data_IF_243714430641
#
_entry.id   IF_243714430641
#
_cell.length_a   1.000
_cell.length_b   1.000
_cell.length_c   1.000
_cell.angle_alpha   90.00
_cell.angle_beta   90.00
_cell.angle_gamma   90.00
#
_symmetry.space_group_name_H-M   'P 1'
#
loop_
_entity.id
_entity.type
_entity.pdbx_description
1 polymer ?
#
# COMPACT_ATOMS: atom_id res chain seq x y z
N UNK A 1 -11.88 0.15 2.43
CA UNK A 1 -10.95 0.97 3.36
C UNK A 1 -10.06 1.71 3.41
N UNK A 2 -9.93 2.45 3.84
CA UNK A 2 -8.96 3.66 3.10
C UNK A 2 -7.19 3.12 3.29
N UNK A 3 -6.34 3.07 2.66
CA UNK A 3 -5.29 2.75 2.47
C UNK A 3 -3.97 3.83 2.04
N UNK A 4 -3.14 4.28 3.37
CA UNK A 4 -2.37 4.92 3.23
C UNK A 4 -1.21 4.28 2.63
N UNK A 5 -0.07 5.44 1.83
CA UNK A 5 0.76 4.72 1.06
C UNK A 5 2.10 5.86 1.54
N UNK A 6 3.35 5.30 1.98
CA UNK A 6 4.47 5.91 2.66
C UNK A 6 5.56 5.50 1.34
N UNK A 7 5.89 6.13 0.76
CA UNK A 7 7.48 5.66 0.37
C UNK A 7 8.60 5.75 1.32
N UNK A 8 9.82 5.41 1.36
CA UNK A 8 10.65 4.89 2.24
C UNK A 8 11.62 6.43 2.47
N UNK A 9 11.30 7.29 1.64
CA UNK A 9 12.39 8.20 1.28
C UNK A 9 11.10 9.79 2.30
N UNK A 10 10.15 9.06 2.00
CA UNK A 10 8.67 10.17 2.79
C UNK A 10 9.35 9.98 4.18
N UNK A 11 8.71 10.91 4.82
CA UNK A 11 8.22 11.31 6.44
C UNK A 11 6.56 11.22 6.87
N UNK A 12 5.71 11.14 5.70
CA UNK A 12 4.14 11.39 5.80
C UNK A 12 3.62 10.35 5.05
N UNK A 13 2.26 10.09 5.65
CA UNK A 13 1.58 8.34 5.23
C UNK A 13 0.74 9.69 4.34
N UNK A 14 0.66 8.94 2.59
CA UNK A 14 -0.46 9.63 2.05
C UNK A 14 -2.06 8.63 1.89
N UNK A 15 -2.92 9.59 2.03
CA UNK A 15 -4.25 8.94 1.64
C UNK A 15 -4.22 8.42 -0.07
N UNK A 16 -4.51 7.05 -0.19
CA UNK A 16 -4.28 6.77 -1.78
C UNK A 16 -5.37 6.06 -2.24
N UNK A 17 -6.04 5.82 -3.14
CA UNK A 17 -7.26 5.44 -3.64
C UNK A 17 -6.59 3.91 -4.25
N UNK A 18 -7.68 3.37 -4.82
CA UNK A 18 -7.37 1.98 -4.82
C UNK A 18 -6.41 1.85 -6.18
N UNK A 19 -7.04 2.93 -7.66
CA UNK A 19 -6.73 2.83 -9.08
C UNK A 19 -5.02 3.64 -9.17
N UNK A 20 -4.83 4.24 -7.93
CA UNK A 20 -3.24 4.96 -7.29
C UNK A 20 -2.20 3.98 -7.25
N UNK A 21 -3.11 2.93 -6.05
CA UNK A 21 -2.46 1.70 -5.57
C UNK A 21 -1.60 0.83 -6.65
N UNK A 22 -2.57 0.34 -7.59
CA UNK A 22 -2.38 -0.33 -8.34
C UNK A 22 -1.38 -0.02 -9.08
N UNK A 23 -1.33 1.54 -9.48
CA UNK A 23 0.12 2.04 -10.08
C UNK A 23 1.15 2.00 -9.62
N UNK A 24 1.01 2.41 -8.46
CA UNK A 24 2.06 2.83 -7.75
C UNK A 24 3.26 1.18 -7.37
N UNK A 25 2.37 0.02 -7.00
CA UNK A 25 2.27 -1.62 -7.08
C UNK A 25 3.08 -1.92 -8.40
N UNK A 26 2.46 -1.76 -9.57
CA UNK A 26 2.86 -1.65 -10.94
C UNK A 26 4.13 -1.37 -11.16
N UNK A 27 4.98 -0.09 -10.53
CA UNK A 27 5.74 0.62 -10.98
C UNK A 27 6.63 -0.20 -9.76
N UNK A 28 6.42 -0.26 -8.66
CA UNK A 28 7.30 -1.01 -7.73
C UNK A 28 7.41 -2.45 -8.02
N UNK A 29 6.56 -3.34 -8.36
CA UNK A 29 6.95 -4.91 -8.93
C UNK A 29 6.98 -4.98 -10.31
N UNK A 30 7.14 -4.06 -11.04
CA UNK A 30 7.54 -4.14 -12.15
C UNK A 30 6.44 -5.25 -13.62
N UNK A 31 7.51 -6.31 -13.33
CA UNK A 31 6.90 -7.83 -13.76
C UNK A 31 5.81 -8.54 -13.38
N UNK A 32 5.73 -8.54 -11.70
CA UNK A 32 5.10 -9.20 -10.94
C UNK A 32 3.44 -8.61 -11.21
N UNK A 33 2.31 -9.38 -10.64
CA UNK A 33 1.00 -8.61 -10.96
C UNK A 33 0.99 -8.19 -9.77
N UNK A 34 0.26 -7.04 -10.20
CA UNK A 34 -0.03 -5.57 -9.53
C UNK A 34 -1.43 -6.14 -8.75
N UNK A 35 -2.56 -6.91 -9.66
CA UNK A 35 -3.56 -7.12 -8.60
C UNK A 35 -3.39 -8.03 -7.76
N UNK A 36 -3.00 -9.37 -7.52
CA UNK A 36 -2.08 -10.44 -6.62
C UNK A 36 -1.67 -9.56 -5.44
N UNK A 37 -0.64 -8.96 -6.17
CA UNK A 37 -0.08 -7.95 -4.80
C UNK A 37 -0.92 -7.25 -3.98
N UNK A 38 -2.04 -6.23 -4.64
CA UNK A 38 -2.93 -5.53 -3.93
C UNK A 38 -3.57 -6.48 -2.97
N UNK A 39 -4.08 -7.45 -3.28
CA UNK A 39 -5.10 -8.64 -2.64
C UNK A 39 -4.42 -8.97 -1.59
N UNK A 40 -3.34 -9.79 -1.86
CA UNK A 40 -1.89 -9.79 -0.58
C UNK A 40 -1.38 -8.41 0.54
N UNK A 41 -1.85 -7.38 -0.36
CA UNK A 41 -1.67 -6.32 0.60
C UNK A 41 -2.57 -5.92 1.44
N UNK A 42 -3.64 -5.92 0.88
CA UNK A 42 -4.99 -5.48 1.81
C UNK A 42 -5.42 -7.02 2.70
N UNK A 43 -4.86 -8.20 2.58
CA UNK A 43 -4.99 -9.27 3.33
C UNK A 43 -4.04 -8.74 4.94
N UNK A 44 -2.84 -8.49 4.33
CA UNK A 44 -1.89 -7.94 5.83
C UNK A 44 -2.13 -6.92 6.53
N UNK A 45 -2.80 -6.15 5.97
CA UNK A 45 -2.61 -4.45 6.57
C UNK A 45 -4.36 -4.42 6.96
N UNK A 46 -5.39 -5.69 6.82
CA UNK A 46 -6.67 -6.06 7.57
C UNK A 46 -6.35 -6.82 8.80
N UNK A 47 -5.33 -7.07 8.93
CA UNK A 47 -4.55 -7.65 10.67
C UNK A 47 -3.90 -6.27 11.31
N UNK A 48 -4.04 -4.84 10.68
CA UNK A 48 -3.57 -4.10 11.76
C UNK A 48 -1.94 -3.94 11.14
N UNK A 49 -1.02 -4.63 10.37
CA UNK A 49 0.20 -4.80 10.14
C UNK A 49 0.44 -3.58 8.84
N UNK A 50 1.43 -2.96 8.90
CA UNK A 50 2.28 -2.74 8.06
C UNK A 50 2.74 -3.37 7.00
N UNK A 51 2.40 -3.05 5.59
CA UNK A 51 3.59 -4.07 4.52
C UNK A 51 4.35 -3.19 3.87
N UNK A 52 5.56 -3.53 3.57
CA UNK A 52 6.44 -3.26 2.51
C UNK A 52 6.76 -4.08 1.17
N UNK A 53 6.67 -2.90 -0.19
CA UNK A 53 6.87 -3.48 -1.60
C UNK A 53 7.44 -2.81 -1.83
N UNK A 54 8.37 -3.21 -2.73
CA UNK A 54 9.71 -1.67 -3.19
C UNK A 54 10.32 -1.17 -2.09
N UNK A 55 9.83 -0.09 -2.58
CA UNK A 55 10.39 0.83 -1.73
C UNK A 55 9.02 1.87 -0.50
N UNK A 56 7.93 1.54 -1.29
CA UNK A 56 6.55 1.65 -0.98
C UNK A 56 5.88 0.87 0.32
N UNK A 57 5.97 1.53 1.44
CA UNK A 57 4.87 0.89 2.57
C UNK A 57 3.50 1.37 2.40
N UNK A 58 2.92 0.13 2.98
CA UNK A 58 1.07 0.43 2.78
C UNK A 58 0.76 -0.34 4.07
N UNK A 59 -0.11 0.61 4.77
CA UNK A 59 -1.07 0.08 5.64
C UNK A 59 -2.40 0.72 5.67
N UNK A 60 -3.79 0.17 6.50
CA UNK A 60 -4.96 0.35 6.64
C UNK A 60 -4.66 1.57 7.45
N UNK A 61 -5.33 2.86 6.67
CA UNK A 61 -5.84 4.32 7.38
C UNK A 61 -5.99 4.31 9.26
N UNK A 62 -5.56 4.54 9.95
CA UNK A 62 -6.23 3.98 11.60
C UNK A 62 -6.52 5.62 11.66
N UNK A 63 -8.15 5.50 11.36
CA UNK A 63 -9.19 6.60 11.95
C UNK A 63 -8.92 6.61 13.23
N UNK A 64 -7.95 7.65 13.80
CA UNK A 64 -7.97 8.42 14.79
C UNK A 64 -9.69 8.39 15.44
N UNK A 65 -9.98 7.75 16.21
CA UNK A 65 -11.36 7.71 16.91
C UNK A 65 -11.49 8.72 17.84
#
# INVERSE_FOLDING_TARGET
MKIETKYSYEKTWSLTSEADLLKIIAEEVGDADPEGTLVYIKEVIKTGKEITVGSCKFRVKKEEK
#
